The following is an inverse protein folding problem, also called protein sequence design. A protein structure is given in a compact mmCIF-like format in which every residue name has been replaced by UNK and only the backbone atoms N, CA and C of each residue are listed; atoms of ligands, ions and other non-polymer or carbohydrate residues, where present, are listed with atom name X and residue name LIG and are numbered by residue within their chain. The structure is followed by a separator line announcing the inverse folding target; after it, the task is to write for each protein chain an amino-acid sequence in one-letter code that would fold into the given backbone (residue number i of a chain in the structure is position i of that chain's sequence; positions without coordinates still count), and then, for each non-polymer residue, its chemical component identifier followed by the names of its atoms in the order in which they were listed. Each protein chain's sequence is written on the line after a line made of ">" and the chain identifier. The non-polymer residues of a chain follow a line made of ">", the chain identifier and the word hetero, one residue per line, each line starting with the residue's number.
data_IF_832031916955
#
_entry.id   IF_832031916955
#
_cell.length_a   1.000
_cell.length_b   1.000
_cell.length_c   1.000
_cell.angle_alpha   90.00
_cell.angle_beta   90.00
_cell.angle_gamma   90.00
#
_symmetry.space_group_name_H-M   'P 1'
#
loop_
_entity.id
_entity.type
_entity.pdbx_description
1 polymer ?
#
# COMPACT_ATOMS: atom_id res chain seq x y z
N UNK A 1 31.36 24.63 -25.86
CA UNK A 1 31.43 24.37 -24.44
C UNK A 1 30.12 25.11 -23.28
N UNK A 2 29.52 26.26 -23.61
CA UNK A 2 28.47 26.96 -22.75
C UNK A 2 27.07 26.05 -23.19
N UNK A 3 26.98 25.70 -24.37
CA UNK A 3 25.75 25.34 -24.96
C UNK A 3 25.20 23.77 -24.03
N UNK A 4 26.63 23.10 -23.70
CA UNK A 4 26.55 21.73 -22.88
C UNK A 4 26.18 22.43 -21.64
N UNK A 5 26.56 22.81 -20.97
CA UNK A 5 26.83 23.08 -19.52
C UNK A 5 25.29 23.57 -19.40
N UNK A 6 24.66 24.41 -20.10
CA UNK A 6 22.98 24.71 -20.04
C UNK A 6 22.26 23.53 -20.13
N UNK A 7 22.32 22.36 -20.79
CA UNK A 7 21.75 21.14 -21.38
C UNK A 7 21.65 20.39 -19.99
N UNK A 8 22.95 20.31 -19.30
CA UNK A 8 23.14 19.78 -18.08
C UNK A 8 22.42 19.77 -16.59
N UNK A 9 22.21 21.41 -17.25
CA UNK A 9 21.62 21.65 -15.74
C UNK A 9 19.82 21.90 -15.54
N UNK A 10 19.54 21.72 -17.00
CA UNK A 10 17.99 21.40 -16.94
C UNK A 10 17.73 20.26 -16.22
N UNK A 11 18.29 18.79 -16.68
CA UNK A 11 18.12 17.69 -16.51
C UNK A 11 18.04 17.52 -14.72
N UNK A 12 19.26 18.31 -13.94
CA UNK A 12 19.22 18.45 -12.77
C UNK A 12 18.12 18.62 -12.12
N UNK A 13 17.26 19.94 -12.92
CA UNK A 13 16.15 20.47 -12.01
C UNK A 13 15.01 19.32 -12.12
N UNK A 14 14.78 18.31 -13.56
CA UNK A 14 13.72 17.65 -13.74
C UNK A 14 13.83 16.82 -12.62
N UNK A 15 14.85 16.23 -11.91
CA UNK A 15 14.85 15.05 -11.02
C UNK A 15 14.37 15.98 -9.40
N UNK A 16 14.29 16.89 -9.59
CA UNK A 16 13.73 17.05 -8.07
C UNK A 16 12.08 17.38 -7.87
N UNK A 17 11.30 17.04 -9.21
CA UNK A 17 10.34 17.55 -9.17
C UNK A 17 9.43 15.90 -8.82
N UNK A 18 10.39 15.15 -8.96
CA UNK A 18 9.71 13.78 -8.55
C UNK A 18 8.97 13.47 -7.47
N UNK A 19 9.09 14.03 -6.61
CA UNK A 19 9.00 13.46 -5.09
C UNK A 19 7.67 15.09 -4.77
N UNK A 20 7.31 15.46 -5.29
CA UNK A 20 6.37 16.47 -4.63
C UNK A 20 4.99 15.96 -5.19
N UNK A 21 4.22 14.82 -4.83
CA UNK A 21 2.95 14.75 -4.80
C UNK A 21 2.53 15.05 -3.24
N UNK A 22 1.14 16.28 -3.53
CA UNK A 22 0.73 17.05 -2.06
C UNK A 22 0.44 15.96 -1.73
N UNK A 23 0.70 16.67 -0.46
CA UNK A 23 -0.07 15.66 1.05
C UNK A 23 -1.48 15.49 0.67
N UNK A 24 -2.03 14.22 1.00
CA UNK A 24 -3.39 13.93 1.11
C UNK A 24 -4.44 14.95 2.04
N UNK A 25 -5.11 15.25 1.46
CA UNK A 25 -6.16 16.28 2.19
C UNK A 25 -6.93 15.18 3.25
N UNK A 26 -6.25 15.03 4.96
CA UNK A 26 -7.14 14.33 5.64
C UNK A 26 -8.00 15.30 5.89
N UNK A 27 -9.19 14.66 6.33
CA UNK A 27 -9.94 15.55 7.43
C UNK A 27 -9.15 15.50 8.78
N UNK A 28 -9.31 16.92 9.65
CA UNK A 28 -9.07 17.03 10.90
C UNK A 28 -9.93 16.33 11.92
N UNK A 29 -11.17 16.34 11.36
CA UNK A 29 -12.43 15.55 11.83
C UNK A 29 -13.32 14.51 10.90
N UNK A 30 -13.80 13.82 11.52
CA UNK A 30 -14.57 13.15 10.36
C UNK A 30 -15.64 11.99 11.23
N UNK A 31 -16.55 12.08 10.89
CA UNK A 31 -17.51 11.07 11.86
C UNK A 31 -18.14 9.75 10.73
N UNK A 32 -17.76 8.67 11.36
CA UNK A 32 -18.05 7.59 11.06
C UNK A 32 -18.81 6.85 11.97
N UNK A 33 -20.10 7.24 11.94
CA UNK A 33 -21.84 6.34 12.60
C UNK A 33 -22.48 5.69 11.79
N UNK A 34 -22.34 6.70 10.78
CA UNK A 34 -23.61 5.63 9.96
C UNK A 34 -23.16 5.61 8.70
N UNK A 35 -23.66 4.18 8.02
CA UNK A 35 -23.34 3.93 6.03
C UNK A 35 -23.14 5.08 5.61
N UNK A 36 -23.76 6.21 5.63
CA UNK A 36 -23.68 7.02 4.99
C UNK A 36 -22.53 8.08 4.85
N UNK A 37 -22.10 8.15 5.99
CA UNK A 37 -20.83 8.77 6.64
C UNK A 37 -19.75 8.13 6.12
N UNK A 38 -19.19 7.06 5.31
CA UNK A 38 -18.27 6.20 5.02
C UNK A 38 -18.48 6.73 3.25
N UNK A 39 -19.82 6.88 3.22
CA UNK A 39 -19.73 7.17 1.49
C UNK A 39 -19.26 8.38 1.12
N UNK A 40 -19.25 9.39 2.18
CA UNK A 40 -18.60 10.84 1.88
C UNK A 40 -17.24 10.85 1.70
N UNK A 41 -16.67 10.25 2.46
CA UNK A 41 -15.37 10.11 2.70
C UNK A 41 -14.62 8.91 1.70
N UNK A 42 -15.28 8.25 0.78
CA UNK A 42 -14.60 6.91 -0.22
C UNK A 42 -13.17 7.57 -0.91
N UNK A 43 -13.72 8.33 -1.36
CA UNK A 43 -12.92 9.63 -2.50
C UNK A 43 -11.30 9.93 -1.52
N UNK A 44 -11.49 10.51 -0.68
CA UNK A 44 -10.65 10.71 0.06
C UNK A 44 -9.78 9.40 0.70
N UNK A 45 -10.43 8.76 1.26
CA UNK A 45 -9.67 7.19 1.20
C UNK A 45 -9.19 7.10 0.43
N UNK A 46 -9.68 6.91 -0.54
CA UNK A 46 -8.99 6.33 -1.73
C UNK A 46 -7.51 7.50 -2.54
N UNK A 47 -7.83 8.29 -2.25
CA UNK A 47 -6.61 9.23 -2.22
C UNK A 47 -5.61 9.25 -1.54
N UNK A 48 -6.04 8.74 -0.55
CA UNK A 48 -4.88 8.75 0.64
C UNK A 48 -4.02 7.17 0.66
N UNK A 49 -4.86 6.34 0.20
CA UNK A 49 -4.07 5.21 -0.23
C UNK A 49 -3.26 5.63 -0.65
N UNK A 50 -3.46 5.89 -2.42
CA UNK A 50 -2.99 6.27 -3.22
C UNK A 50 -1.84 6.88 -3.47
N UNK A 51 -1.62 7.81 -2.20
CA UNK A 51 -0.46 9.00 -1.70
C UNK A 51 0.17 7.82 -0.64
N UNK A 52 -0.08 6.79 0.14
CA UNK A 52 0.39 6.18 1.13
C UNK A 52 1.53 5.48 0.38
N UNK A 53 1.23 4.68 -0.93
CA UNK A 53 1.80 3.77 -1.33
C UNK A 53 2.84 4.31 -2.44
N UNK A 54 2.79 5.63 -3.21
CA UNK A 54 3.13 6.35 -3.94
C UNK A 54 4.57 6.47 -3.23
N UNK A 55 4.31 7.52 -1.94
CA UNK A 55 4.93 8.22 -0.96
C UNK A 55 6.13 7.08 -0.39
N UNK A 56 7.36 6.77 -0.45
CA UNK A 56 8.45 6.17 0.37
C UNK A 56 8.30 5.85 1.65
N UNK A 57 8.48 4.99 1.99
CA UNK A 57 8.68 4.78 3.71
C UNK A 57 9.36 5.33 4.76
N UNK A 58 9.55 6.76 4.62
CA UNK A 58 10.85 7.56 5.32
C UNK A 58 9.89 8.03 6.54
N UNK A 59 11.23 8.28 7.55
CA UNK A 59 10.63 9.11 8.79
C UNK A 59 10.44 10.62 8.61
N UNK A 60 10.77 11.00 7.21
CA UNK A 60 10.88 12.55 6.85
C UNK A 60 9.32 13.09 6.81
N UNK A 61 8.26 12.01 6.10
CA UNK A 61 6.69 12.27 5.74
C UNK A 61 5.97 11.44 7.00
N UNK A 62 6.85 11.35 8.14
CA UNK A 62 5.74 10.26 9.53
C UNK A 62 4.82 11.63 9.93
N UNK A 63 5.17 12.11 10.16
CA UNK A 63 4.09 13.42 10.65
C UNK A 63 2.76 13.73 9.75
N UNK A 64 3.07 13.29 8.91
CA UNK A 64 1.25 13.06 7.92
C UNK A 64 1.24 11.72 7.61
N UNK A 65 2.43 10.90 7.64
CA UNK A 65 1.78 9.59 7.34
C UNK A 65 1.07 8.67 8.48
N UNK A 66 1.79 9.07 9.24
CA UNK A 66 0.36 8.08 10.54
C UNK A 66 -0.57 8.62 10.62
N UNK A 67 -0.94 9.84 10.56
CA UNK A 67 -2.90 10.26 10.67
C UNK A 67 -3.40 9.43 9.42
N UNK A 68 -2.52 9.66 7.88
CA UNK A 68 -3.37 9.37 7.02
C UNK A 68 -3.58 7.72 7.09
N UNK A 69 -2.36 6.96 7.68
CA UNK A 69 -2.90 5.79 7.80
C UNK A 69 -4.11 5.39 8.96
N UNK A 70 -4.02 6.59 9.91
CA UNK A 70 -4.90 6.01 10.89
C UNK A 70 -6.81 6.68 10.57
N UNK A 71 -6.47 7.79 9.40
CA UNK A 71 -7.87 7.93 9.02
C UNK A 71 -8.03 6.84 7.93
N UNK A 72 -7.43 6.43 6.79
CA UNK A 72 -7.86 5.23 5.76
C UNK A 72 -8.05 4.00 6.95
N UNK A 73 -7.28 3.31 7.98
CA UNK A 73 -7.31 2.09 8.95
C UNK A 73 -9.02 2.73 9.63
N UNK A 74 -9.04 3.69 10.24
CA UNK A 74 -10.57 3.53 10.90
C UNK A 74 -11.79 3.56 10.52
N UNK A 75 -11.23 4.34 8.85
CA UNK A 75 -12.60 4.29 7.97
C UNK A 75 -12.35 2.48 7.28
N UNK A 76 -11.22 2.18 7.19
CA UNK A 76 -11.78 0.52 6.98
C UNK A 76 -12.37 0.10 8.11
N UNK A 77 -11.89 -0.04 8.85
CA UNK A 77 -11.99 -0.80 10.04
C UNK A 77 -14.26 -0.63 10.68
N UNK A 78 -14.31 0.33 9.73
CA UNK A 78 -15.58 0.53 10.25
C UNK A 78 -16.49 0.71 9.35
N UNK A 79 -16.33 0.36 8.10
CA UNK A 79 -17.18 0.23 7.12
C UNK A 79 -17.72 -0.82 6.69
N UNK A 80 -18.80 -0.83 6.55
CA UNK A 80 -20.29 -1.63 6.43
C UNK A 80 -19.84 -3.24 5.49
N UNK A 81 -19.35 -2.36 4.29
CA UNK A 81 -19.52 -3.53 3.12
C UNK A 81 -17.91 -3.43 2.70
N UNK A 82 -16.94 -3.31 3.64
CA UNK A 82 -15.84 -3.53 2.87
C UNK A 82 -14.49 -4.11 4.12
N UNK A 83 -14.35 -5.08 3.61
CA UNK A 83 -13.82 -5.96 4.58
C UNK A 83 -12.60 -6.55 3.74
N UNK A 84 -11.29 -5.90 3.53
CA UNK A 84 -10.65 -6.51 3.22
C UNK A 84 -10.42 -8.01 4.07
N UNK A 85 -10.01 -8.83 3.43
CA UNK A 85 -9.71 -10.12 3.86
C UNK A 85 -8.19 -10.61 4.44
N UNK A 86 -8.01 -10.97 5.82
CA UNK A 86 -6.68 -11.50 5.90
C UNK A 86 -5.85 -13.10 6.10
N UNK A 87 -5.47 -13.01 5.27
CA UNK A 87 -4.65 -14.58 5.93
C UNK A 87 -3.42 -14.57 6.63
N UNK A 88 -3.75 -15.67 8.12
CA UNK A 88 -2.54 -15.58 8.18
C UNK A 88 -1.75 -16.22 7.74
N UNK A 89 -1.49 -16.98 7.23
CA UNK A 89 -0.17 -17.60 6.23
C UNK A 89 0.51 -16.67 5.29
N UNK A 90 -0.48 -15.43 4.95
CA UNK A 90 0.55 -14.27 4.22
C UNK A 90 1.35 -13.63 5.36
N UNK A 91 0.70 -12.84 6.71
CA UNK A 91 0.99 -12.20 7.12
C UNK A 91 1.87 -12.71 8.59
N UNK A 92 1.69 -13.70 9.14
CA UNK A 92 2.12 -15.23 10.31
C UNK A 92 3.69 -14.60 10.18
N UNK A 93 4.13 -15.36 8.92
CA UNK A 93 5.79 -15.24 8.82
C UNK A 93 6.57 -13.74 8.41
N UNK A 94 5.83 -13.36 8.24
CA UNK A 94 6.28 -11.75 8.30
C UNK A 94 6.53 -11.33 9.88
N UNK A 95 5.10 -11.80 10.73
CA UNK A 95 5.66 -11.32 11.89
C UNK A 95 6.58 -12.07 12.92
N UNK A 96 6.70 -12.92 12.48
CA UNK A 96 7.73 -14.04 12.70
C UNK A 96 9.04 -13.53 12.49
N UNK A 97 9.43 -12.79 11.40
CA UNK A 97 10.63 -12.27 10.82
C UNK A 97 11.20 -11.15 11.63
N UNK A 98 9.95 -9.68 11.43
CA UNK A 98 10.37 -8.80 11.52
C UNK A 98 9.02 -8.02 12.22
N UNK A 99 8.77 -7.71 13.64
CA UNK A 99 7.43 -7.62 13.50
C UNK A 99 7.02 -6.09 13.29
N UNK A 100 8.40 -5.08 13.50
CA UNK A 100 8.21 -3.62 13.38
C UNK A 100 8.16 -3.40 11.33
N UNK A 101 8.29 -3.99 10.61
CA UNK A 101 8.18 -4.08 9.40
C UNK A 101 7.24 -4.90 8.96
N UNK A 102 6.64 -5.83 9.57
CA UNK A 102 5.35 -7.16 9.67
C UNK A 102 4.27 -5.71 9.66
N UNK A 103 4.43 -4.84 10.58
CA UNK A 103 3.00 -4.25 11.05
C UNK A 103 3.00 -3.08 9.73
N UNK A 104 4.23 -2.50 9.10
CA UNK A 104 4.16 -1.64 8.03
C UNK A 104 3.75 -2.48 6.72
N UNK A 105 4.15 -3.74 6.37
CA UNK A 105 4.02 -4.13 5.30
C UNK A 105 2.13 -4.66 4.92
N UNK A 106 1.94 -5.33 6.48
CA UNK A 106 0.63 -5.55 6.84
C UNK A 106 -0.72 -4.54 6.63
N UNK A 107 -0.15 -3.24 7.37
CA UNK A 107 -0.92 -2.06 6.64
C UNK A 107 -0.91 -1.76 4.84
N UNK A 108 -0.27 -1.66 4.03
CA UNK A 108 0.24 -2.09 2.89
C UNK A 108 -0.71 -3.22 1.87
N UNK A 109 -0.32 -4.46 2.33
CA UNK A 109 -1.25 -5.41 2.23
C UNK A 109 -3.06 -5.24 1.90
N UNK A 110 -3.01 -4.53 3.26
CA UNK A 110 -5.19 -4.06 3.17
C UNK A 110 -4.91 -2.91 2.58
N UNK A 111 -4.08 -1.78 2.18
CA UNK A 111 -4.74 -1.05 1.61
C UNK A 111 -4.16 -1.35 -0.27
N UNK A 112 -3.86 -2.37 -0.25
CA UNK A 112 -3.87 -2.91 -1.80
C UNK A 112 -4.96 -3.55 -2.27
N UNK A 113 -5.33 -4.11 -1.14
CA UNK A 113 -6.84 -4.71 -1.29
C UNK A 113 -7.80 -3.96 -1.29
N UNK A 114 -7.82 -2.64 -0.38
CA UNK A 114 -8.96 -1.95 -0.19
C UNK A 114 -9.10 -1.25 -1.44
N UNK A 115 -7.94 -0.62 -2.24
CA UNK A 115 -7.89 -0.14 -3.49
C UNK A 115 -8.46 -0.73 -4.32
N UNK A 116 -8.06 -1.81 -4.87
CA UNK A 116 -8.69 -2.83 -5.31
C UNK A 116 -10.51 -2.91 -5.68
N UNK A 117 -10.60 -2.90 -4.41
CA UNK A 117 -12.61 -3.08 -3.78
C UNK A 117 -12.84 -1.99 -4.52
N UNK A 118 -11.98 -0.85 -4.17
CA UNK A 118 -12.76 0.86 -4.54
C UNK A 118 -12.76 1.15 -5.81
N UNK A 119 -11.92 0.71 -6.90
CA UNK A 119 -11.56 1.31 -7.93
C UNK A 119 -12.39 0.16 -9.15
N UNK A 120 -13.19 -0.84 -8.86
CA UNK A 120 -13.67 -1.97 -9.68
C UNK A 120 -15.25 -1.96 -9.39
N UNK A 121 -15.95 -2.64 -10.22
CA UNK A 121 -17.32 -2.66 -10.08
C UNK A 121 -17.50 -3.94 -10.09
N UNK A 122 -16.56 -4.69 -10.40
CA UNK A 122 -16.72 -6.02 -10.44
C UNK A 122 -16.15 -6.87 -9.35
N UNK A 123 -16.93 -7.90 -9.17
CA UNK A 123 -16.59 -8.53 -7.88
C UNK A 123 -15.63 -9.66 -7.59
N UNK A 124 -14.14 -9.65 -6.81
CA UNK A 124 -13.16 -9.85 -7.50
C UNK A 124 -13.26 -11.13 -6.33
N UNK A 125 -12.64 -12.02 -6.80
CA UNK A 125 -12.16 -13.48 -5.54
C UNK A 125 -11.79 -13.16 -4.38
N UNK A 126 -11.22 -13.68 -3.73
CA UNK A 126 -10.42 -13.49 -2.74
C UNK A 126 -8.70 -13.72 -2.58
N UNK A 127 -8.50 -14.63 -3.83
CA UNK A 127 -7.23 -14.54 -4.66
C UNK A 127 -6.48 -13.18 -5.37
N UNK A 128 -7.43 -12.90 -6.00
CA UNK A 128 -7.49 -11.37 -6.68
C UNK A 128 -7.08 -10.18 -5.90
N UNK A 129 -7.72 -10.11 -4.96
CA UNK A 129 -7.30 -9.17 -3.56
C UNK A 129 -5.97 -9.78 -2.96
N UNK A 130 -5.70 -11.10 -2.77
CA UNK A 130 -4.63 -11.39 -2.00
C UNK A 130 -3.30 -10.92 -3.24
N UNK A 131 -3.51 -11.04 -4.44
CA UNK A 131 -2.16 -10.89 -4.96
C UNK A 131 -2.19 -9.18 -4.95
N UNK A 132 -3.44 -8.48 -5.05
CA UNK A 132 -3.17 -6.91 -4.93
C UNK A 132 -2.29 -6.60 -3.77
N UNK A 133 -2.88 -6.82 -2.39
CA UNK A 133 -2.26 -7.00 -1.26
C UNK A 133 -0.29 -7.16 -1.36
N UNK A 134 -0.38 -8.39 -2.03
CA UNK A 134 1.11 -8.86 -1.81
C UNK A 134 1.48 -7.80 -2.97
N UNK A 135 1.38 -7.27 -3.89
CA UNK A 135 1.84 -6.51 -4.72
C UNK A 135 2.08 -4.93 -4.07
N UNK A 136 1.02 -4.57 -3.44
CA UNK A 136 1.28 -3.43 -2.86
C UNK A 136 2.29 -3.62 -1.58
N UNK A 137 2.26 -4.72 -1.04
CA UNK A 137 3.61 -4.75 -0.08
C UNK A 137 5.26 -5.38 -0.69
N UNK A 138 5.05 -6.05 -2.04
CA UNK A 138 6.08 -5.95 -2.73
C UNK A 138 6.74 -4.06 -2.82
N UNK A 139 5.82 -3.74 -3.71
CA UNK A 139 6.27 -2.39 -3.85
C UNK A 139 6.73 -1.34 -2.84
N UNK A 140 6.37 -1.40 -1.58
CA UNK A 140 6.91 -1.28 -0.43
C UNK A 140 7.93 -1.70 0.30
N UNK A 141 8.49 -2.98 -0.19
CA UNK A 141 9.40 -3.50 0.73
C UNK A 141 10.49 -3.50 -0.56
N UNK A 142 10.63 -2.70 -1.87
CA UNK A 142 11.45 -2.59 -2.65
C UNK A 142 11.67 -0.97 -2.20
N UNK A 143 10.99 -0.04 -1.64
CA UNK A 143 11.73 1.13 -1.39
C UNK A 143 12.68 0.75 0.20
N UNK A 144 12.91 -0.42 0.87
CA UNK A 144 13.61 0.23 2.40
C UNK A 144 14.63 -1.38 1.86
N UNK A 145 14.55 -2.14 0.73
CA UNK A 145 14.76 -3.49 0.32
C UNK A 145 16.47 -2.49 -0.71
N UNK A 146 18.03 -2.56 -0.20
CA UNK A 146 18.35 -4.09 0.58
C UNK A 146 19.20 -3.82 1.92
N UNK A 147 18.31 -2.46 2.87
CA UNK A 147 18.78 -2.21 3.60
C UNK A 147 18.21 -3.28 4.56
N UNK A 148 16.64 -3.31 4.50
CA UNK A 148 16.24 -4.33 5.13
C UNK A 148 15.80 -5.60 4.24
N UNK A 149 16.37 -7.05 4.65
CA UNK A 149 15.67 -7.86 3.93
C UNK A 149 14.73 -9.07 4.66
N UNK A 150 14.05 -9.44 3.91
CA UNK A 150 13.07 -10.23 4.88
C UNK A 150 12.69 -11.54 3.94
N UNK A 151 13.37 -12.56 4.30
CA UNK A 151 12.82 -13.93 3.36
C UNK A 151 11.33 -14.03 2.82
N UNK A 152 10.39 -13.75 3.70
CA UNK A 152 9.09 -13.85 3.65
C UNK A 152 8.88 -12.73 2.29
N UNK A 153 8.97 -12.24 2.11
CA UNK A 153 9.25 -10.89 1.00
C UNK A 153 10.07 -11.26 -0.47
N UNK A 154 11.42 -12.24 0.29
CA UNK A 154 12.27 -12.46 -1.02
C UNK A 154 11.64 -13.47 -1.82
N UNK A 155 10.64 -14.52 -0.86
CA UNK A 155 9.61 -16.08 -1.45
C UNK A 155 8.71 -14.92 -1.89
N UNK A 156 8.18 -14.26 -1.97
CA UNK A 156 6.41 -13.18 -2.54
C UNK A 156 7.60 -12.93 -3.66
N UNK A 157 8.24 -12.25 -3.83
CA UNK A 157 8.92 -11.91 -5.13
C UNK A 157 9.21 -12.91 -6.11
N UNK A 158 9.81 -13.66 -5.50
CA UNK A 158 10.22 -14.93 -6.54
C UNK A 158 9.20 -15.91 -7.02
N UNK A 159 7.92 -16.00 -6.46
CA UNK A 159 6.79 -16.84 -6.56
C UNK A 159 5.89 -15.87 -7.71
N UNK A 160 5.82 -14.16 -7.74
CA UNK A 160 5.87 -13.66 -8.61
C UNK A 160 6.31 -13.93 -10.01
N UNK A 161 8.03 -13.28 -9.78
CA UNK A 161 8.98 -14.01 -10.94
C UNK A 161 8.88 -15.29 -11.78
N UNK A 162 8.49 -15.88 -11.00
CA UNK A 162 8.15 -17.34 -11.67
C UNK A 162 6.73 -17.65 -12.48
N UNK A 163 5.75 -16.88 -11.77
CA UNK A 163 4.60 -16.89 -12.23
C UNK A 163 3.56 -18.11 -11.23
N UNK A 164 4.04 -18.30 -10.29
CA UNK A 164 3.68 -19.56 -9.50
C UNK A 164 2.34 -19.03 -7.82
N UNK A 165 3.03 -17.10 -8.02
CA UNK A 165 2.03 -17.14 -6.71
C UNK A 165 0.60 -17.16 -7.09
N UNK A 166 -0.16 -16.74 -7.59
CA UNK A 166 -1.76 -17.08 -7.94
C UNK A 166 -2.05 -18.51 -7.73
N UNK A 167 -1.35 -19.77 -7.84
CA UNK A 167 -1.80 -20.87 -7.54
C UNK A 167 -1.54 -21.57 -6.06
N UNK A 168 -0.42 -20.74 -5.49
CA UNK A 168 -0.11 -20.79 -4.12
C UNK A 168 -1.61 -20.42 -3.53
N UNK A 169 -1.42 -18.96 -3.85
CA UNK A 169 -2.58 -18.50 -2.83
C UNK A 169 -4.14 -19.45 -2.96
N UNK A 170 -4.49 -19.62 -4.56
CA UNK A 170 -5.35 -20.47 -4.89
C UNK A 170 -5.61 -21.96 -3.76
N UNK A 171 -4.28 -22.33 -3.25
CA UNK A 171 -4.54 -23.33 -2.44
C UNK A 171 -4.76 -22.83 -1.00
N UNK A 172 -4.42 -21.99 -0.54
CA UNK A 172 -4.39 -21.18 0.66
C UNK A 172 -5.95 -21.26 1.01
N UNK A 173 -6.88 -20.33 -0.09
CA UNK A 173 -7.80 -20.56 -0.38
C UNK A 173 -8.93 -21.77 0.04
N UNK A 174 -8.18 -23.14 -0.81
CA UNK A 174 -9.02 -24.06 -0.52
C UNK A 174 -9.14 -25.17 0.71
N UNK A 175 -7.72 -24.62 1.09
CA UNK A 175 -7.32 -24.74 2.80
C UNK A 175 -8.22 -24.39 4.05
#
# INVERSE_FOLDING_TARGET
>A
MKTIFNTLFIILLAFQIANAQDAPNIPTSYQLEKKEDYASYRAQVLETIIWLENTPISDQNSSIRRPAQKFVMTWLSGHPDLHPPLVQDIIQPLMEEDAKYAAILMGRFIFGEAKALMQTKEELSEVDLYLKGIEAMLNAYDTIHPKVKLRTMEKYKRMVKKGKLRAWLEGLVKG
#
